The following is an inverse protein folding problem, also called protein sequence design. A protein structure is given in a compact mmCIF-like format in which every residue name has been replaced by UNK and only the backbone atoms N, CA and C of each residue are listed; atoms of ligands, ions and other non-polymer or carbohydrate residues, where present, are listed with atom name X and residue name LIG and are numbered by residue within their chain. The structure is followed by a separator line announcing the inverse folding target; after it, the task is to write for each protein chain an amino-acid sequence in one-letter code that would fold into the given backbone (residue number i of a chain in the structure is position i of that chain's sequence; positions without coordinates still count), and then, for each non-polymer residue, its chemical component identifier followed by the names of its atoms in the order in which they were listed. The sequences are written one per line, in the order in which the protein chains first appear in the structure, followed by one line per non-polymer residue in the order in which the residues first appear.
data_IF_944817730397
#
_entry.id   IF_944817730397
#
_cell.length_a   1.000
_cell.length_b   1.000
_cell.length_c   1.000
_cell.angle_alpha   90.00
_cell.angle_beta   90.00
_cell.angle_gamma   90.00
#
_symmetry.space_group_name_H-M   'P 1'
#
loop_
_entity.id
_entity.type
_entity.pdbx_description
1 polymer ?
#
# COMPACT_ATOMS: atom_id res chain seq x y z
N UNK A 1 13.89 -13.87 42.23
CA UNK A 1 14.98 -13.49 40.89
C UNK A 1 14.05 -13.07 39.31
N UNK A 2 14.44 -12.03 39.26
CA UNK A 2 13.71 -11.39 37.92
C UNK A 2 14.15 -12.02 36.67
N UNK A 3 13.89 -13.37 36.62
CA UNK A 3 14.26 -14.21 34.91
C UNK A 3 13.99 -12.91 33.50
N UNK A 4 12.82 -12.13 33.45
CA UNK A 4 12.20 -11.47 32.86
C UNK A 4 13.56 -10.31 32.73
N UNK A 5 14.02 -9.87 33.54
CA UNK A 5 14.92 -8.67 33.53
C UNK A 5 16.42 -9.38 33.22
N UNK A 6 16.93 -10.55 33.47
CA UNK A 6 18.12 -11.26 32.93
C UNK A 6 17.87 -11.45 31.51
N UNK A 7 16.61 -11.46 31.08
CA UNK A 7 16.41 -11.82 29.40
C UNK A 7 16.54 -10.99 29.10
N UNK A 8 15.90 -9.37 29.24
CA UNK A 8 15.63 -8.33 28.73
C UNK A 8 17.94 -8.10 28.63
N UNK A 9 18.30 -8.24 29.81
CA UNK A 9 19.86 -8.12 29.82
C UNK A 9 20.67 -8.46 29.03
N UNK A 10 20.32 -9.24 28.26
CA UNK A 10 21.21 -10.42 27.44
C UNK A 10 20.82 -9.90 26.22
N UNK A 11 19.79 -9.48 26.15
CA UNK A 11 18.88 -9.05 24.24
C UNK A 11 19.70 -7.24 24.30
N UNK A 12 19.86 -6.77 25.47
CA UNK A 12 19.94 -5.34 25.82
C UNK A 12 21.68 -4.79 25.36
N UNK A 13 22.11 -5.97 25.63
CA UNK A 13 23.57 -6.09 25.89
C UNK A 13 24.58 -6.27 24.47
N UNK A 14 23.70 -7.26 23.69
CA UNK A 14 24.31 -7.58 22.55
C UNK A 14 23.91 -6.32 20.73
N UNK A 15 23.40 -5.25 21.24
CA UNK A 15 22.78 -4.35 20.20
C UNK A 15 23.20 -3.01 20.47
N UNK A 16 23.78 -2.90 18.95
CA UNK A 16 24.54 -1.15 19.40
C UNK A 16 24.07 -0.07 18.97
N UNK A 17 22.48 -0.02 18.58
CA UNK A 17 21.62 0.81 18.60
C UNK A 17 19.96 0.22 19.05
N UNK A 18 19.25 1.27 19.60
CA UNK A 18 17.92 1.57 20.23
C UNK A 18 17.20 0.82 19.16
N UNK A 19 17.46 1.27 17.83
CA UNK A 19 16.60 0.58 16.61
C UNK A 19 16.40 -0.79 16.60
N UNK A 20 17.66 -1.30 16.67
CA UNK A 20 17.42 -2.64 16.58
C UNK A 20 17.51 -3.90 17.40
N UNK A 21 17.23 -2.97 18.61
CA UNK A 21 16.38 -3.66 19.89
C UNK A 21 15.21 -3.79 19.40
N UNK A 22 14.73 -2.23 18.92
CA UNK A 22 13.50 -2.01 19.41
C UNK A 22 12.88 -2.90 17.83
N UNK A 23 13.55 -3.40 16.42
CA UNK A 23 13.20 -4.35 15.69
C UNK A 23 13.37 -5.91 16.01
N UNK A 24 14.04 -5.75 17.43
CA UNK A 24 14.07 -7.40 17.76
C UNK A 24 13.02 -8.00 18.63
N UNK A 25 12.70 -6.48 19.50
CA UNK A 25 11.74 -6.76 20.41
C UNK A 25 10.20 -6.73 19.32
N UNK A 26 9.86 -6.24 18.57
CA UNK A 26 8.77 -6.06 17.73
C UNK A 26 8.58 -7.40 17.16
N UNK A 27 10.05 -8.19 16.54
CA UNK A 27 9.96 -9.39 15.73
C UNK A 27 10.00 -10.39 17.06
N UNK A 28 10.20 -10.50 18.02
CA UNK A 28 10.10 -11.59 19.03
C UNK A 28 8.64 -11.35 19.83
N UNK A 29 7.96 -10.45 19.37
CA UNK A 29 6.62 -10.50 20.78
C UNK A 29 5.41 -9.82 19.39
N UNK A 30 5.51 -10.06 18.54
CA UNK A 30 4.57 -9.62 17.28
C UNK A 30 4.17 -11.62 16.94
N UNK A 31 3.42 -12.62 17.48
CA UNK A 31 3.00 -13.39 17.30
C UNK A 31 2.33 -13.30 15.67
N UNK A 32 3.42 -13.83 14.87
CA UNK A 32 2.65 -13.82 13.19
C UNK A 32 1.77 -14.16 12.72
N UNK A 33 0.72 -13.46 13.10
CA UNK A 33 -0.97 -14.27 13.46
C UNK A 33 -1.29 -14.59 11.44
N UNK A 34 -1.45 -16.17 11.45
CA UNK A 34 -2.20 -16.39 10.18
C UNK A 34 -3.17 -15.68 9.40
N UNK A 35 -4.11 -15.47 10.32
CA UNK A 35 -5.02 -14.32 10.70
C UNK A 35 -5.17 -12.99 10.14
N UNK A 36 -4.52 -12.75 10.76
CA UNK A 36 -3.64 -11.25 9.79
C UNK A 36 -3.22 -10.86 8.57
N UNK A 37 -2.30 -11.95 8.02
CA UNK A 37 -2.06 -11.99 6.72
C UNK A 37 -3.42 -12.42 5.98
N UNK A 38 -4.16 -13.20 5.99
CA UNK A 38 -4.93 -13.49 5.43
C UNK A 38 -6.25 -12.85 5.37
N UNK A 39 -6.26 -11.77 6.26
CA UNK A 39 -7.22 -10.79 6.44
C UNK A 39 -6.84 -9.36 5.62
N UNK A 40 -5.57 -8.83 5.71
CA UNK A 40 -5.27 -8.25 4.71
C UNK A 40 -4.83 -8.58 3.29
N UNK A 41 -4.54 -9.54 2.63
CA UNK A 41 -5.02 -10.07 1.60
C UNK A 41 -5.79 -10.16 0.90
N UNK A 42 -6.89 -10.75 2.20
CA UNK A 42 -8.71 -10.41 1.36
C UNK A 42 -9.52 -9.21 1.26
N UNK A 43 -8.54 -8.29 1.88
CA UNK A 43 -8.67 -6.76 2.55
C UNK A 43 -8.44 -5.97 0.87
N UNK A 44 -6.55 -6.03 0.60
CA UNK A 44 -6.34 -5.74 -0.73
C UNK A 44 -6.60 -6.35 -2.15
N UNK A 45 -7.50 -7.38 -2.03
CA UNK A 45 -8.19 -8.16 -3.35
C UNK A 45 -9.54 -7.04 -3.40
N UNK A 46 -10.62 -7.58 -2.42
CA UNK A 46 -11.50 -7.14 -2.23
C UNK A 46 -11.65 -5.39 -2.56
N UNK A 47 -10.34 -5.14 -2.47
CA UNK A 47 -10.87 -3.70 -2.59
C UNK A 47 -11.16 -2.70 -3.88
N UNK A 48 -11.92 -1.91 -4.21
CA UNK A 48 -12.81 -1.17 -5.18
C UNK A 48 -12.42 0.28 -5.31
N UNK A 49 -12.43 0.90 -6.21
CA UNK A 49 -12.23 2.23 -6.23
C UNK A 49 -14.07 2.52 -6.78
N UNK A 50 -14.32 3.51 -6.42
CA UNK A 50 -15.97 4.04 -6.39
C UNK A 50 -15.68 5.53 -6.81
N UNK A 51 -16.47 6.00 -7.61
CA UNK A 51 -16.62 6.91 -8.15
C UNK A 51 -17.21 8.13 -7.32
N UNK A 52 -17.87 7.92 -6.22
CA UNK A 52 -18.61 8.45 -4.94
C UNK A 52 -17.53 9.44 -3.93
N UNK A 53 -15.96 9.00 -3.96
CA UNK A 53 -14.92 9.45 -3.46
C UNK A 53 -13.94 9.59 -4.61
N UNK A 54 -12.74 10.36 -3.92
CA UNK A 54 -11.86 11.36 -4.64
C UNK A 54 -10.97 9.70 -4.62
N UNK A 55 -10.76 9.48 -5.50
CA UNK A 55 -9.67 8.33 -6.31
C UNK A 55 -8.42 8.50 -5.66
N UNK A 56 -7.36 9.56 -5.41
CA UNK A 56 -6.23 9.76 -4.77
C UNK A 56 -6.26 9.49 -3.00
N UNK A 57 -7.30 9.64 -2.50
CA UNK A 57 -8.03 9.58 -1.34
C UNK A 57 -8.09 7.94 -0.86
N UNK A 58 -8.79 7.60 -2.01
CA UNK A 58 -9.03 6.01 -2.00
C UNK A 58 -7.60 5.05 -2.50
N UNK A 59 -6.67 5.61 -3.29
CA UNK A 59 -5.33 5.23 -3.76
C UNK A 59 -4.45 5.41 -2.31
N UNK A 60 -4.62 6.26 -1.45
CA UNK A 60 -3.84 6.26 -0.63
C UNK A 60 -4.45 5.15 0.83
N UNK A 61 -5.28 5.00 0.73
CA UNK A 61 -5.95 3.71 1.83
C UNK A 61 -5.63 2.27 0.95
N UNK A 62 -5.25 2.11 -0.44
CA UNK A 62 -4.86 1.16 -0.75
C UNK A 62 -3.78 0.93 -0.50
N UNK A 63 -2.20 2.12 -0.85
CA UNK A 63 -1.46 2.19 0.01
C UNK A 63 -0.85 1.63 0.92
N UNK A 64 -2.10 2.20 2.29
CA UNK A 64 -1.33 1.61 3.33
C UNK A 64 -1.93 0.33 3.73
N UNK A 65 -2.93 -0.18 3.02
CA UNK A 65 -2.74 -1.60 2.64
C UNK A 65 -1.91 -2.52 2.51
N UNK A 66 -1.28 -2.34 1.34
CA UNK A 66 0.21 -2.25 0.80
C UNK A 66 1.21 -2.50 2.03
N UNK A 67 1.65 -1.10 2.37
CA UNK A 67 2.12 -1.12 3.50
C UNK A 67 1.99 -2.24 4.37
N UNK A 68 0.80 -1.78 5.22
CA UNK A 68 0.81 -3.54 6.23
C UNK A 68 1.00 -4.43 5.87
N UNK A 69 0.46 -4.98 4.42
CA UNK A 69 1.07 -6.11 3.81
C UNK A 69 2.36 -6.62 4.09
N UNK A 70 3.27 -5.76 3.52
CA UNK A 70 4.47 -5.50 3.94
C UNK A 70 4.98 -5.24 4.88
N UNK A 71 4.68 -4.55 6.10
CA UNK A 71 5.40 -5.19 7.66
C UNK A 71 4.91 -6.75 7.98
N UNK A 72 3.83 -7.51 7.49
CA UNK A 72 3.69 -8.49 7.52
C UNK A 72 4.25 -9.66 6.82
N UNK A 73 5.39 -9.16 6.29
CA UNK A 73 6.31 -9.60 5.58
C UNK A 73 6.19 -10.34 4.59
N UNK A 74 5.05 -9.85 3.52
CA UNK A 74 4.84 -10.17 2.35
C UNK A 74 5.19 -9.62 1.80
N UNK A 75 5.83 -9.56 0.52
CA UNK A 75 6.21 -8.88 -0.34
C UNK A 75 5.13 -9.06 -1.94
N UNK A 76 5.24 -7.61 -2.55
CA UNK A 76 4.54 -7.38 -3.54
C UNK A 76 5.56 -6.41 -4.40
N UNK A 77 5.59 -6.86 -5.73
CA UNK A 77 6.48 -6.27 -6.37
C UNK A 77 5.88 -5.08 -7.30
N UNK A 78 6.58 -4.34 -6.88
CA UNK A 78 5.88 -2.89 -7.58
C UNK A 78 5.34 -2.64 -8.85
N UNK A 79 5.52 -3.51 -9.90
CA UNK A 79 4.79 -3.80 -11.14
C UNK A 79 3.52 -4.22 -10.80
N UNK A 80 3.30 -4.87 -10.20
CA UNK A 80 1.75 -6.12 -9.68
C UNK A 80 1.47 -4.71 -8.74
N UNK A 81 1.61 -3.73 -8.01
CA UNK A 81 1.08 -2.91 -7.35
C UNK A 81 0.25 -2.18 -8.42
N UNK A 82 1.81 -1.21 -9.16
CA UNK A 82 0.73 -0.50 -10.04
C UNK A 82 -0.26 -1.36 -10.86
N UNK A 83 0.24 -2.15 -11.90
CA UNK A 83 -1.37 -3.14 -12.39
C UNK A 83 -2.23 -3.40 -11.39
N UNK A 84 -2.43 -3.67 -10.41
CA UNK A 84 -3.60 -3.99 -9.20
C UNK A 84 -4.33 -2.32 -8.82
N UNK A 85 -3.54 -1.58 -8.57
CA UNK A 85 -4.25 -0.38 -8.79
C UNK A 85 -5.01 0.10 -10.26
N UNK A 86 -4.51 -0.05 -11.24
CA UNK A 86 -5.15 -0.02 -12.61
C UNK A 86 -6.43 -0.58 -12.92
N UNK A 87 -6.37 -1.79 -12.20
CA UNK A 87 -7.27 -2.83 -12.35
C UNK A 87 -8.46 -2.16 -11.96
N UNK A 88 -8.02 -1.82 -10.52
CA UNK A 88 -9.17 -0.90 -9.63
C UNK A 88 -10.01 -0.16 -9.31
N UNK A 89 -9.81 0.69 -10.46
CA UNK A 89 -10.23 1.89 -11.13
C UNK A 89 -11.60 1.51 -11.47
N UNK A 90 -12.12 2.42 -10.85
CA UNK A 90 -13.86 2.52 -11.45
C UNK A 90 -14.40 2.81 -12.90
N UNK A 91 -15.05 2.28 -13.40
CA UNK A 91 -16.02 1.99 -15.29
C UNK A 91 -15.57 3.28 -15.84
N UNK A 92 -15.74 4.94 -14.86
CA UNK A 92 -15.49 5.68 -15.55
C UNK A 92 -14.39 5.82 -16.06
N UNK A 93 -13.26 5.71 -15.61
CA UNK A 93 -11.82 5.50 -15.92
C UNK A 93 -11.69 4.81 -16.84
N UNK A 94 -12.44 3.80 -17.56
CA UNK A 94 -11.93 2.65 -18.57
C UNK A 94 -10.84 3.39 -19.82
N UNK A 95 -11.21 4.57 -20.25
CA UNK A 95 -10.10 4.88 -21.27
C UNK A 95 -8.83 5.49 -20.87
N UNK A 96 -8.36 5.66 -19.50
CA UNK A 96 -7.64 5.82 -18.74
C UNK A 96 -6.66 5.18 -18.75
N UNK A 97 -7.37 3.78 -18.37
CA UNK A 97 -6.91 2.49 -18.40
C UNK A 97 -6.45 1.59 -19.30
N UNK A 98 -7.12 1.81 -20.13
CA UNK A 98 -6.75 1.39 -21.75
C UNK A 98 -5.59 2.07 -22.12
N UNK A 99 -5.25 3.38 -21.82
CA UNK A 99 -3.94 4.39 -22.06
C UNK A 99 -2.64 4.17 -21.67
N UNK A 100 -3.33 3.42 -20.27
CA UNK A 100 -2.23 3.09 -19.25
C UNK A 100 -1.95 1.78 -19.69
N UNK A 101 -2.44 0.78 -20.08
CA UNK A 101 -2.45 -0.60 -20.39
C UNK A 101 -1.40 -0.48 -21.60
N UNK A 102 -1.50 0.09 -22.62
CA UNK A 102 -0.99 0.30 -24.14
C UNK A 102 0.76 1.14 -23.54
N UNK A 103 1.18 1.93 -22.55
CA UNK A 103 2.28 2.44 -22.27
C UNK A 103 3.61 0.71 -22.03
N UNK A 104 4.23 1.45 -22.81
CA UNK A 104 5.66 0.70 -23.13
C UNK A 104 6.82 0.00 -21.74
N UNK A 105 6.66 2.07 -21.62
CA UNK A 105 7.50 2.33 -20.01
C UNK A 105 6.92 1.50 -18.89
N UNK A 106 8.18 1.23 -18.35
CA UNK A 106 7.60 0.86 -16.78
C UNK A 106 7.25 1.60 -15.96
N UNK A 107 6.35 2.00 -15.44
CA UNK A 107 5.93 3.02 -14.33
C UNK A 107 6.22 2.80 -12.75
N UNK A 108 6.25 3.72 -11.80
CA UNK A 108 6.27 3.27 -10.65
C UNK A 108 4.90 3.86 -10.17
N UNK A 109 4.23 3.37 -8.96
CA UNK A 109 3.61 3.96 -7.93
C UNK A 109 3.41 5.00 -8.00
N UNK A 110 4.46 5.61 -7.61
CA UNK A 110 4.35 7.58 -7.57
C UNK A 110 3.85 7.96 -8.85
N UNK A 111 4.68 7.77 -10.23
CA UNK A 111 4.23 7.87 -11.10
C UNK A 111 2.98 7.75 -11.98
N UNK A 112 2.08 6.77 -11.28
CA UNK A 112 0.47 6.62 -11.51
C UNK A 112 0.17 7.33 -10.56
N UNK A 113 0.30 7.84 -9.50
CA UNK A 113 -0.43 8.50 -8.61
C UNK A 113 -0.56 10.49 -8.97
N UNK A 114 0.88 10.27 -9.71
CA UNK A 114 1.22 11.71 -10.37
C UNK A 114 -0.11 11.83 -11.56
N UNK A 115 -0.16 10.66 -12.10
CA UNK A 115 -0.94 11.09 -13.46
C UNK A 115 -2.10 10.75 -13.23
N UNK A 116 -2.85 10.21 -12.14
CA UNK A 116 -4.05 10.14 -11.64
C UNK A 116 -4.53 11.26 -11.16
N UNK A 117 -4.06 12.02 -10.44
CA UNK A 117 -4.10 13.23 -10.29
C UNK A 117 -4.51 14.36 -11.11
N UNK A 118 -4.09 14.36 -12.41
CA UNK A 118 -3.63 15.10 -13.48
C UNK A 118 -5.21 14.61 -14.33
N UNK A 119 -5.17 13.32 -14.48
CA UNK A 119 -6.51 13.09 -15.09
C UNK A 119 -7.36 13.43 -14.73
N UNK A 120 -7.74 13.66 -13.16
CA UNK A 120 -8.64 14.10 -12.14
C UNK A 120 -9.26 15.47 -12.71
N UNK A 121 -8.50 16.15 -12.31
CA UNK A 121 -8.26 17.56 -12.64
C UNK A 121 -8.93 17.57 -14.43
N UNK A 122 -8.28 17.26 -15.56
CA UNK A 122 -8.99 17.18 -17.10
C UNK A 122 -10.26 16.95 -16.98
N UNK A 123 -10.57 15.53 -16.44
CA UNK A 123 -11.95 15.41 -15.90
C UNK A 123 -12.93 16.39 -15.43
N UNK A 124 -12.57 17.32 -14.16
CA UNK A 124 -13.19 18.46 -13.36
C UNK A 124 -13.22 19.67 -14.74
N UNK A 125 -12.46 20.18 -15.47
CA UNK A 125 -12.15 20.83 -16.83
C UNK A 125 -13.22 20.72 -17.59
N UNK A 126 -13.52 19.36 -18.20
CA UNK A 126 -14.54 18.99 -18.83
C UNK A 126 -16.29 19.69 -18.89
N UNK A 127 -16.42 19.23 -17.44
CA UNK A 127 -17.62 19.18 -16.91
C UNK A 127 -17.98 21.08 -16.45
N UNK A 128 -17.22 21.33 -16.57
CA UNK A 128 -17.29 22.91 -16.56
C UNK A 128 -17.37 23.81 -17.84
N UNK A 129 -16.73 23.59 -18.84
CA UNK A 129 -17.06 23.89 -20.09
C UNK A 129 -18.05 23.65 -21.18
N UNK A 130 -18.82 23.13 -20.48
CA UNK A 130 -20.45 22.70 -21.25
C UNK A 130 -21.59 23.07 -20.96
N UNK A 131 -21.54 24.36 -19.73
CA UNK A 131 -22.61 25.21 -19.66
C UNK A 131 -22.40 26.84 -20.26
#
# INVERSE_FOLDING_TARGET
MNGLLDALYEVCSVKKTTKELWISLDHKYKAEDAGTKKFLVAKFLNFALVDSKLVVNQVQKLQLTIYRIFVERMIISESFQVAAIIEKLPPIWNDFKNCLKHKRKEMSVEDLIIRLRIEKDNRGMEKGSTK
#
